data_IF_348622843171
#
_entry.id   IF_348622843171
#
_cell.length_a   1.000
_cell.length_b   1.000
_cell.length_c   1.000
_cell.angle_alpha   90.00
_cell.angle_beta   90.00
_cell.angle_gamma   90.00
#
_symmetry.space_group_name_H-M   'P 1'
#
loop_
_entity.id
_entity.type
_entity.pdbx_description
1 polymer ?
#
# COMPACT_ATOMS: atom_id res chain seq x y z
N UNK A 1 16.51 -5.30 -1.39
CA UNK A 1 17.00 -3.99 -0.85
C UNK A 1 15.66 -3.74 0.14
N UNK A 2 15.63 -3.82 1.34
CA UNK A 2 14.86 -3.72 2.67
C UNK A 2 15.11 -2.67 3.76
N UNK A 3 15.05 -2.33 4.81
CA UNK A 3 14.96 -1.70 5.96
C UNK A 3 16.13 -2.12 6.93
N UNK A 4 16.48 -3.84 6.50
CA UNK A 4 17.11 -4.44 7.14
C UNK A 4 18.83 -3.97 6.69
N UNK A 5 18.67 -3.11 5.37
CA UNK A 5 19.66 -3.31 4.51
C UNK A 5 20.39 -1.43 4.97
N UNK A 6 19.81 -0.42 5.60
CA UNK A 6 19.64 0.85 6.41
C UNK A 6 20.46 0.70 7.67
N UNK A 7 21.28 1.76 7.65
CA UNK A 7 21.90 2.23 9.21
C UNK A 7 21.28 2.99 10.38
N UNK A 8 21.31 2.05 11.28
CA UNK A 8 20.42 2.62 12.47
C UNK A 8 19.76 4.54 12.56
N UNK A 9 21.10 5.25 11.86
CA UNK A 9 21.15 6.90 12.01
C UNK A 9 19.65 6.79 11.07
N UNK A 10 20.08 6.73 9.59
CA UNK A 10 19.43 6.43 8.96
C UNK A 10 17.90 6.25 9.24
N UNK A 11 17.82 5.59 9.29
CA UNK A 11 16.38 4.52 9.68
C UNK A 11 15.15 6.00 10.45
N UNK A 12 16.42 6.33 11.57
CA UNK A 12 15.79 6.78 12.87
C UNK A 12 15.01 8.41 12.22
N UNK A 13 16.22 8.99 11.50
CA UNK A 13 16.18 10.36 10.94
C UNK A 13 14.90 10.17 10.01
N UNK A 14 14.94 9.08 8.92
CA UNK A 14 14.13 9.42 7.89
C UNK A 14 12.74 9.16 8.01
N UNK A 15 12.40 7.97 8.99
CA UNK A 15 11.22 7.15 9.20
C UNK A 15 10.77 7.45 10.57
N UNK A 16 11.57 7.72 11.89
CA UNK A 16 10.84 7.23 12.57
C UNK A 16 10.82 9.15 13.50
N UNK A 17 11.83 9.93 13.77
CA UNK A 17 11.32 11.59 13.90
C UNK A 17 10.44 12.01 13.71
N UNK A 18 9.63 12.31 14.29
CA UNK A 18 8.11 12.99 14.03
C UNK A 18 8.54 14.13 13.28
N UNK A 19 9.76 15.16 13.24
CA UNK A 19 9.80 16.34 12.35
C UNK A 19 9.98 16.18 11.00
N UNK A 20 10.50 14.88 10.42
CA UNK A 20 11.32 14.20 9.49
C UNK A 20 10.37 13.14 8.48
N UNK A 21 9.72 12.41 9.41
CA UNK A 21 8.36 11.36 9.25
C UNK A 21 7.55 11.41 8.54
N UNK A 22 7.25 10.72 7.37
CA UNK A 22 6.02 11.36 6.51
C UNK A 22 4.93 9.58 7.22
N UNK A 23 3.66 10.35 7.74
CA UNK A 23 2.89 9.02 8.01
C UNK A 23 1.73 8.94 6.56
N UNK A 24 1.48 8.42 6.15
CA UNK A 24 -0.28 8.17 5.79
C UNK A 24 -1.30 7.56 6.91
N UNK A 25 -1.97 8.34 7.00
CA UNK A 25 -3.05 7.64 8.15
C UNK A 25 -4.41 6.53 6.62
N UNK A 26 -4.54 5.66 6.92
CA UNK A 26 -5.77 4.73 6.44
C UNK A 26 -6.82 5.69 7.32
N UNK A 27 -7.89 5.41 6.39
CA UNK A 27 -9.35 5.37 7.01
C UNK A 27 -9.99 4.83 6.54
N UNK A 28 -11.24 4.50 7.42
CA UNK A 28 -11.76 3.40 6.58
C UNK A 28 -13.42 4.22 6.57
N UNK A 29 -14.31 4.22 5.18
CA UNK A 29 -15.84 4.72 5.19
C UNK A 29 -16.46 3.87 5.01
N UNK A 30 -17.75 4.21 6.01
CA UNK A 30 -18.75 3.44 6.01
C UNK A 30 -19.29 3.07 4.23
N UNK A 31 -19.36 2.05 3.53
CA UNK A 31 -19.97 1.78 2.31
C UNK A 31 -18.98 2.29 1.31
N UNK A 32 -17.34 2.42 1.36
CA UNK A 32 -16.22 2.41 0.82
C UNK A 32 -16.45 1.25 -0.57
N UNK A 33 -16.95 0.35 -0.53
CA UNK A 33 -15.96 -0.48 -1.32
C UNK A 33 -15.13 -1.19 -0.45
N UNK A 34 -14.46 -1.11 0.23
CA UNK A 34 -13.14 -1.68 1.09
C UNK A 34 -12.99 -3.18 0.52
N UNK A 35 -14.17 -3.38 1.46
CA UNK A 35 -14.46 -5.20 1.66
C UNK A 35 -14.24 -5.95 0.49
N UNK A 36 -14.98 -5.58 -0.40
CA UNK A 36 -14.85 -6.61 -1.48
C UNK A 36 -13.75 -6.19 -2.54
N UNK A 37 -12.98 -4.94 -2.29
CA UNK A 37 -11.99 -5.04 -3.63
C UNK A 37 -10.97 -5.67 -2.33
N UNK A 38 -10.78 -5.24 -1.19
CA UNK A 38 -9.50 -6.49 -0.15
C UNK A 38 -10.07 -8.20 -0.71
N UNK A 39 -11.38 -8.49 -1.04
CA UNK A 39 -11.86 -9.57 -1.14
C UNK A 39 -11.08 -10.24 -2.66
N UNK A 40 -11.20 -9.41 -3.70
CA UNK A 40 -10.73 -9.64 -4.94
C UNK A 40 -9.47 -9.74 -4.73
N UNK A 41 -8.52 -8.80 -4.17
CA UNK A 41 -7.26 -8.64 -4.32
C UNK A 41 -6.80 -9.86 -3.51
N UNK A 42 -6.84 -10.16 -2.14
CA UNK A 42 -6.59 -11.46 -1.73
C UNK A 42 -6.74 -12.78 -1.71
N UNK A 43 -8.47 -12.75 -1.98
CA UNK A 43 -8.80 -14.54 -1.86
C UNK A 43 -8.09 -15.59 -2.86
N UNK A 44 -8.15 -16.73 -2.19
CA UNK A 44 -7.55 -17.37 -3.07
C UNK A 44 -7.61 -18.22 -4.13
N UNK A 45 -9.08 -17.84 -4.55
CA UNK A 45 -9.69 -18.30 -5.90
C UNK A 45 -10.14 -17.06 -6.66
N UNK A 46 -9.91 -16.37 -6.58
CA UNK A 46 -9.95 -15.45 -7.25
C UNK A 46 -8.96 -14.31 -8.18
N UNK A 47 -8.06 -15.31 -8.87
CA UNK A 47 -6.50 -14.92 -9.23
C UNK A 47 -7.12 -14.65 -11.44
N UNK A 48 -7.92 -15.06 -11.30
CA UNK A 48 -8.77 -14.60 -12.57
C UNK A 48 -9.21 -12.80 -12.83
N UNK A 49 -10.24 -12.34 -11.52
CA UNK A 49 -10.58 -11.33 -11.24
C UNK A 49 -9.36 -9.88 -10.79
N UNK A 50 -8.58 -10.61 -10.31
CA UNK A 50 -7.01 -10.26 -9.71
C UNK A 50 -6.50 -9.72 -11.00
N UNK A 51 -5.98 -10.02 -12.28
CA UNK A 51 -5.60 -10.35 -13.43
C UNK A 51 -6.10 -9.53 -14.08
N UNK A 52 -7.63 -9.59 -14.27
CA UNK A 52 -8.32 -8.35 -14.98
C UNK A 52 -8.15 -6.81 -14.37
N UNK A 53 -8.14 -6.98 -12.99
CA UNK A 53 -8.52 -5.62 -12.74
C UNK A 53 -7.15 -5.00 -12.65
N UNK A 54 -6.01 -5.72 -12.38
CA UNK A 54 -4.71 -5.08 -12.35
C UNK A 54 -4.42 -5.07 -13.71
N UNK A 55 -4.91 -5.42 -14.70
CA UNK A 55 -4.46 -4.59 -16.31
C UNK A 55 -5.09 -3.69 -16.86
N UNK A 56 -6.72 -3.47 -15.82
CA UNK A 56 -7.16 -2.14 -16.43
C UNK A 56 -6.77 -1.31 -15.39
N UNK A 57 -6.18 -1.29 -14.15
CA UNK A 57 -5.94 -0.27 -13.22
C UNK A 57 -4.80 -0.08 -12.93
N UNK A 58 -3.79 -0.89 -13.75
CA UNK A 58 -2.15 -0.87 -13.07
C UNK A 58 -1.37 0.61 -14.06
N UNK A 59 -2.00 1.54 -14.95
CA UNK A 59 -1.79 2.49 -14.79
C UNK A 59 -2.06 3.80 -14.24
N UNK A 60 -2.81 3.57 -12.78
CA UNK A 60 -3.21 4.27 -12.30
C UNK A 60 -2.29 4.63 -11.25
N UNK A 61 -1.23 4.16 -11.26
CA UNK A 61 -0.04 4.70 -9.83
C UNK A 61 0.31 5.85 -10.80
N UNK A 62 0.13 6.96 -9.69
CA UNK A 62 0.77 8.03 -9.82
C UNK A 62 2.44 8.35 -9.36
N UNK A 63 2.90 8.63 -10.13
CA UNK A 63 4.60 8.84 -9.73
C UNK A 63 4.74 10.16 -9.07
N UNK A 64 4.10 10.41 -7.67
CA UNK A 64 4.14 11.52 -7.04
C UNK A 64 5.31 11.80 -6.17
#
# INVERSE_FOLDING_TARGET
KGLGEMNPSQLRETTMLPDTRRLVQLNLEVGDDTHEVLDMLLAKKRSGDRKSWLQSKGNLADVG
#
